data_IF_780868511722
#
_entry.id   IF_780868511722
#
_cell.length_a   1.000
_cell.length_b   1.000
_cell.length_c   1.000
_cell.angle_alpha   90.00
_cell.angle_beta   90.00
_cell.angle_gamma   90.00
#
_symmetry.space_group_name_H-M   'P 1'
#
loop_
_entity.id
_entity.type
_entity.pdbx_description
1 polymer ?
#
# COMPACT_ATOMS: atom_id res chain seq x y z
N UNK A 1 6.00 1.77 -11.85
CA UNK A 1 7.12 1.29 -12.84
C UNK A 1 5.70 0.23 -13.12
N UNK A 2 5.31 0.76 -14.51
CA UNK A 2 4.76 -0.29 -15.48
C UNK A 2 5.60 -1.00 -16.56
N UNK A 3 5.74 -2.33 -15.81
CA UNK A 3 6.40 -3.05 -16.72
C UNK A 3 6.01 -3.37 -18.03
N UNK A 4 6.61 -3.22 -19.31
CA UNK A 4 6.25 -3.21 -20.31
C UNK A 4 6.61 -5.25 -20.94
N UNK A 5 5.64 -5.53 -21.44
CA UNK A 5 5.48 -7.25 -21.75
C UNK A 5 5.86 -6.69 -23.48
N UNK A 6 6.87 -7.65 -23.66
CA UNK A 6 7.95 -7.48 -25.02
C UNK A 6 7.23 -9.18 -25.95
N UNK A 7 6.35 -9.03 -26.90
CA UNK A 7 6.31 -9.88 -27.49
C UNK A 7 4.62 -9.97 -28.15
N UNK A 8 4.25 -9.66 -29.56
CA UNK A 8 2.96 -9.66 -30.43
C UNK A 8 2.51 -8.12 -29.63
N UNK A 9 2.33 -8.12 -28.82
CA UNK A 9 1.67 -6.40 -28.45
C UNK A 9 2.95 -5.74 -26.98
N UNK A 10 3.53 -4.88 -27.89
CA UNK A 10 4.48 -3.98 -27.36
C UNK A 10 3.79 -3.13 -25.78
N UNK A 11 1.92 -3.09 -26.01
CA UNK A 11 1.66 -2.24 -25.29
C UNK A 11 0.82 -2.43 -23.87
N UNK A 12 0.71 -4.14 -23.55
CA UNK A 12 0.47 -4.72 -22.43
C UNK A 12 0.72 -4.65 -21.37
N UNK A 13 -0.20 -3.61 -20.40
CA UNK A 13 0.56 -3.25 -19.28
C UNK A 13 0.00 -3.94 -18.41
N UNK A 14 0.84 -4.60 -17.22
CA UNK A 14 0.26 -4.67 -15.73
C UNK A 14 0.66 -3.56 -15.14
N UNK A 15 -0.94 -3.58 -13.76
CA UNK A 15 -0.44 -2.92 -12.87
C UNK A 15 -1.00 -3.58 -11.07
N UNK A 16 -0.65 -2.86 -10.19
CA UNK A 16 -1.10 -4.04 -8.90
C UNK A 16 -1.42 -2.62 -8.09
N UNK A 17 -2.68 -2.81 -7.79
CA UNK A 17 -3.39 -1.53 -6.75
C UNK A 17 -3.83 -2.63 -5.73
N UNK A 18 -3.59 -1.92 -4.13
CA UNK A 18 -4.39 -2.20 -3.03
C UNK A 18 -5.67 -1.09 -2.67
N UNK A 19 -6.69 -1.89 -2.01
CA UNK A 19 -7.89 -1.11 -1.92
C UNK A 19 -7.40 0.26 -0.77
N UNK A 20 -8.35 0.94 -1.37
CA UNK A 20 -7.88 2.31 -0.32
C UNK A 20 -8.40 2.00 1.03
N UNK A 21 -9.50 1.04 1.69
CA UNK A 21 -9.62 0.79 3.01
C UNK A 21 -8.45 -0.23 3.57
N UNK A 22 -7.76 0.46 4.78
CA UNK A 22 -6.84 -0.66 5.26
C UNK A 22 -7.71 -1.32 6.73
N UNK A 23 -7.55 -2.55 5.91
CA UNK A 23 -8.19 -3.97 6.69
C UNK A 23 -7.23 -4.19 8.25
N UNK A 24 -8.04 -4.55 9.16
CA UNK A 24 -7.74 -4.72 10.50
C UNK A 24 -7.01 -6.23 10.47
N UNK A 25 -6.80 -6.23 11.80
CA UNK A 25 -5.97 -8.30 11.98
C UNK A 25 -7.19 -8.58 11.51
N UNK A 26 -6.80 -9.99 10.81
CA UNK A 26 -7.76 -10.93 10.40
C UNK A 26 -9.04 -10.84 9.46
N UNK A 27 -8.78 -9.22 8.85
CA UNK A 27 -9.71 -8.91 7.81
C UNK A 27 -9.01 -9.41 6.69
N UNK A 28 -9.73 -9.54 5.32
CA UNK A 28 -9.63 -9.64 4.14
C UNK A 28 -9.22 -8.12 3.35
N UNK A 29 -7.82 -8.42 3.16
CA UNK A 29 -7.21 -7.52 1.94
C UNK A 29 -7.34 -7.76 0.36
N UNK A 30 -7.55 -6.97 -0.27
CA UNK A 30 -7.94 -7.19 -1.73
C UNK A 30 -6.75 -6.21 -2.29
N UNK A 31 -5.79 -7.06 -3.58
CA UNK A 31 -4.94 -6.56 -4.23
C UNK A 31 -5.44 -6.82 -5.79
N UNK A 32 -5.94 -5.48 -6.28
CA UNK A 32 -6.14 -5.90 -7.56
C UNK A 32 -5.11 -5.87 -9.00
N UNK A 33 -4.95 -6.54 -9.58
CA UNK A 33 -4.39 -7.21 -10.67
C UNK A 33 -4.82 -6.52 -12.47
N UNK A 34 -4.74 -5.23 -12.21
CA UNK A 34 -5.31 -4.60 -13.99
C UNK A 34 -4.04 -5.32 -15.23
N UNK A 35 -4.78 -5.91 -15.91
CA UNK A 35 -4.16 -5.84 -17.21
C UNK A 35 -5.08 -5.10 -18.47
N UNK A 36 -3.96 -4.19 -19.02
CA UNK A 36 -4.77 -3.65 -20.14
C UNK A 36 -4.24 -4.16 -21.27
N UNK A 37 -4.72 -3.50 -22.30
CA UNK A 37 -4.67 -3.30 -23.55
C UNK A 37 -4.29 -5.04 -24.52
N UNK A 38 -4.45 -5.90 -24.06
CA UNK A 38 -4.04 -7.27 -24.59
C UNK A 38 -5.17 -7.69 -25.62
N UNK A 39 -5.03 -8.42 -26.10
CA UNK A 39 -5.75 -8.87 -27.66
C UNK A 39 -5.48 -10.52 -27.55
N UNK A 40 -6.81 -11.20 -27.88
CA UNK A 40 -6.85 -12.36 -27.99
C UNK A 40 -6.26 -13.16 -26.50
N UNK A 41 -6.27 -12.88 -25.24
CA UNK A 41 -6.16 -13.72 -24.24
C UNK A 41 -7.02 -14.64 -23.82
N UNK A 42 -5.94 -15.49 -24.22
CA UNK A 42 -6.70 -17.44 -23.38
C UNK A 42 -6.37 -17.51 -22.43
N UNK A 43 -5.31 -17.32 -22.00
CA UNK A 43 -4.77 -17.93 -20.58
C UNK A 43 -3.72 -16.77 -19.63
N UNK A 44 -3.70 -16.98 -18.59
CA UNK A 44 -2.55 -16.57 -18.11
C UNK A 44 -2.03 -17.03 -16.90
N UNK A 45 -0.54 -17.21 -16.67
CA UNK A 45 -0.16 -17.71 -14.78
C UNK A 45 0.02 -16.79 -14.20
N UNK A 46 0.43 -16.48 -13.24
CA UNK A 46 0.98 -15.54 -12.30
C UNK A 46 1.84 -16.17 -11.19
N UNK A 47 3.20 -15.84 -10.55
CA UNK A 47 3.35 -16.45 -9.86
C UNK A 47 3.59 -15.13 -8.68
N UNK A 48 3.19 -15.37 -7.79
CA UNK A 48 2.91 -14.77 -6.42
C UNK A 48 4.38 -14.50 -5.19
N UNK A 49 4.78 -13.43 -4.76
CA UNK A 49 5.64 -13.20 -3.74
C UNK A 49 5.16 -12.56 -2.87
N UNK A 50 5.05 -13.04 -1.61
CA UNK A 50 4.34 -12.45 -0.50
C UNK A 50 5.11 -12.73 0.82
N UNK A 51 4.64 -11.80 1.94
CA UNK A 51 5.54 -11.97 3.59
C UNK A 51 4.03 -12.98 3.83
N UNK A 52 4.69 -14.47 4.28
CA UNK A 52 3.39 -15.80 4.64
C UNK A 52 4.04 -15.36 6.12
N UNK A 53 5.10 -14.97 7.03
CA UNK A 53 4.76 -14.26 8.41
C UNK A 53 3.68 -13.04 8.63
N UNK A 54 3.13 -12.44 7.67
CA UNK A 54 1.84 -11.61 8.07
C UNK A 54 0.88 -11.86 7.49
N UNK A 55 0.76 -12.37 5.97
CA UNK A 55 -0.22 -12.16 5.06
C UNK A 55 -0.41 -13.80 5.18
N UNK A 56 -1.65 -14.40 4.96
CA UNK A 56 -1.99 -15.41 4.03
C UNK A 56 -3.09 -15.67 3.18
N UNK A 57 -2.77 -16.25 2.25
CA UNK A 57 -3.16 -15.84 0.33
C UNK A 57 -4.64 -16.96 0.67
N UNK A 58 -5.37 -16.20 0.54
CA UNK A 58 -6.99 -16.60 0.47
C UNK A 58 -7.46 -17.46 -0.02
N UNK A 59 -7.12 -16.61 -1.68
CA UNK A 59 -7.69 -16.75 -3.08
C UNK A 59 -7.91 -15.74 -4.44
N UNK A 60 -7.83 -15.90 -5.35
CA UNK A 60 -8.50 -15.24 -6.04
C UNK A 60 -10.00 -14.93 -6.87
N UNK A 61 -10.50 -13.94 -7.68
CA UNK A 61 -11.38 -13.80 -7.88
C UNK A 61 -11.49 -12.89 -9.24
N UNK A 62 -11.99 -13.28 -10.45
CA UNK A 62 -11.78 -12.16 -11.74
C UNK A 62 -13.51 -11.51 -11.66
N UNK A 63 -13.12 -10.25 -11.41
CA UNK A 63 -13.72 -8.87 -11.33
C UNK A 63 -15.17 -8.74 -12.41
N UNK A 64 -14.69 -8.86 -13.55
CA UNK A 64 -15.57 -8.16 -15.01
C UNK A 64 -16.07 -10.16 -15.42
N UNK A 65 -17.70 -9.75 -15.33
CA UNK A 65 -18.49 -10.68 -15.44
C UNK A 65 -18.82 -10.87 -16.38
N UNK A 66 -18.45 -9.99 -17.60
CA UNK A 66 -17.89 -9.77 -19.01
C UNK A 66 -17.25 -11.30 -19.50
N UNK A 67 -16.27 -11.39 -18.99
CA UNK A 67 -15.27 -12.73 -19.30
C UNK A 67 -15.61 -13.80 -18.59
N UNK A 68 -16.84 -14.00 -17.75
CA UNK A 68 -17.52 -15.31 -17.22
C UNK A 68 -18.62 -15.74 -18.52
N UNK A 69 -19.05 -15.43 -19.63
CA UNK A 69 -20.26 -15.82 -20.17
C UNK A 69 -19.44 -16.60 -20.89
N UNK A 70 -20.54 -17.57 -22.18
CA UNK A 70 -20.02 -18.79 -22.33
C UNK A 70 -19.01 -18.30 -23.61
N UNK A 71 -18.18 -19.13 -23.22
CA UNK A 71 -16.47 -19.24 -23.97
C UNK A 71 -15.51 -18.33 -23.01
N UNK A 72 -15.61 -17.78 -21.88
CA UNK A 72 -15.09 -16.93 -20.89
C UNK A 72 -13.33 -18.01 -20.36
N UNK A 73 -13.17 -17.17 -20.11
CA UNK A 73 -11.60 -17.80 -18.93
C UNK A 73 -12.15 -18.58 -17.91
N UNK A 74 -11.93 -19.64 -17.59
CA UNK A 74 -12.24 -20.76 -16.44
C UNK A 74 -11.65 -19.74 -15.09
N UNK A 75 -12.43 -20.19 -14.31
CA UNK A 75 -12.45 -19.33 -12.66
C UNK A 75 -11.00 -19.58 -12.28
N UNK A 76 -10.13 -18.69 -12.08
CA UNK A 76 -8.75 -18.64 -11.82
C UNK A 76 -8.21 -19.93 -10.66
N UNK A 77 -7.35 -21.00 -11.10
CA UNK A 77 -7.05 -22.23 -9.86
C UNK A 77 -6.02 -21.62 -9.67
N UNK A 78 -5.85 -21.19 -7.99
CA UNK A 78 -4.98 -20.97 -7.06
C UNK A 78 -3.87 -22.46 -6.85
N UNK A 79 -2.96 -22.38 -6.71
CA UNK A 79 -2.08 -23.02 -6.52
C UNK A 79 -0.96 -22.97 -5.40
N UNK A 80 -1.05 -23.27 -4.22
CA UNK A 80 -0.21 -22.76 -2.88
C UNK A 80 0.54 -23.37 -3.37
N UNK A 81 1.98 -22.43 -2.74
CA UNK A 81 3.20 -22.21 -3.06
C UNK A 81 3.75 -22.64 -1.23
N UNK A 82 4.95 -22.80 -0.88
CA UNK A 82 5.61 -22.64 0.48
C UNK A 82 6.53 -21.46 0.56
N UNK A 83 6.32 -20.96 1.66
CA UNK A 83 7.03 -19.88 2.13
C UNK A 83 6.97 -18.17 1.56
N UNK A 84 5.44 -18.16 1.56
CA UNK A 84 5.28 -16.95 1.21
C UNK A 84 5.04 -16.51 -0.59
N UNK A 85 4.47 -18.17 -1.33
CA UNK A 85 4.69 -17.94 -2.92
C UNK A 85 3.46 -18.36 -3.09
N UNK A 86 2.67 -17.91 -3.90
CA UNK A 86 1.81 -19.02 -4.67
C UNK A 86 1.56 -19.02 -5.97
N UNK A 87 0.45 -19.31 -7.01
CA UNK A 87 0.74 -19.11 -8.23
C UNK A 87 -0.86 -19.05 -8.66
N UNK A 88 -1.07 -18.15 -9.68
CA UNK A 88 -2.80 -17.96 -10.03
C UNK A 88 -2.79 -18.43 -11.45
N UNK A 89 -3.33 -19.51 -12.09
CA UNK A 89 -3.70 -19.73 -13.30
C UNK A 89 -5.24 -19.78 -13.66
N UNK A 90 -5.33 -19.21 -14.96
CA UNK A 90 -6.56 -19.53 -15.45
C UNK A 90 -6.12 -19.68 -17.17
N UNK A 91 -7.19 -20.70 -17.89
CA UNK A 91 -7.10 -20.69 -19.04
C UNK A 91 -8.70 -21.00 -19.45
N UNK A 92 -8.89 -20.36 -20.68
CA UNK A 92 -9.98 -20.73 -21.53
C UNK A 92 -10.54 -21.10 -22.77
N UNK A 93 -11.58 -21.39 -23.69
CA UNK A 93 -11.30 -22.22 -24.24
C UNK A 93 -11.80 -21.23 -25.93
N UNK A 94 -12.18 -20.04 -25.73
CA UNK A 94 -12.32 -18.88 -26.20
C UNK A 94 -11.29 -17.54 -25.84
N UNK A 95 -11.05 -16.71 -27.07
CA UNK A 95 -10.35 -15.88 -26.67
C UNK A 95 -11.19 -14.67 -26.08
N UNK A 96 -10.39 -13.88 -25.13
CA UNK A 96 -10.84 -12.64 -24.33
C UNK A 96 -10.01 -11.30 -24.77
N UNK A 97 -10.94 -10.42 -25.27
CA UNK A 97 -10.88 -8.95 -25.53
C UNK A 97 -10.61 -7.83 -24.54
N UNK A 98 -10.06 -6.67 -24.24
CA UNK A 98 -9.83 -5.73 -23.28
C UNK A 98 -9.69 -5.83 -21.81
N UNK A 99 -10.01 -5.30 -20.89
CA UNK A 99 -9.29 -4.77 -19.37
C UNK A 99 -9.88 -6.14 -18.56
N UNK A 100 -9.03 -6.90 -17.97
CA UNK A 100 -8.31 -7.78 -17.03
C UNK A 100 -8.68 -7.73 -15.71
N UNK A 101 -9.57 -7.36 -14.80
CA UNK A 101 -9.36 -7.37 -13.66
C UNK A 101 -9.23 -8.57 -12.31
N UNK A 102 -8.31 -8.81 -12.13
CA UNK A 102 -8.33 -9.82 -11.30
C UNK A 102 -8.16 -9.52 -9.67
N UNK A 103 -8.81 -9.94 -8.83
CA UNK A 103 -8.85 -10.08 -7.40
C UNK A 103 -7.71 -11.24 -6.78
N UNK A 104 -6.79 -10.68 -6.23
CA UNK A 104 -6.34 -11.51 -5.12
C UNK A 104 -6.54 -10.93 -4.01
N UNK A 105 -6.72 -12.12 -3.08
CA UNK A 105 -7.70 -11.77 -1.70
C UNK A 105 -6.64 -12.03 -0.57
N UNK A 106 -6.17 -11.71 0.08
CA UNK A 106 -5.30 -11.74 1.45
C UNK A 106 -6.05 -11.61 2.91
N UNK A 107 -5.37 -12.53 3.80
CA UNK A 107 -5.51 -11.91 5.21
C UNK A 107 -4.73 -11.91 5.84
N UNK A 108 -4.54 -10.39 6.69
CA UNK A 108 -3.60 -9.85 7.56
C UNK A 108 -3.79 -10.58 8.65
N UNK A 109 -2.66 -11.79 9.15
CA UNK A 109 -2.70 -12.58 10.07
C UNK A 109 -2.02 -11.62 11.33
N UNK A 110 -1.43 -10.47 11.29
CA UNK A 110 -0.73 -9.37 12.12
C UNK A 110 -0.97 -8.51 11.90
N UNK A 111 -0.79 -7.01 12.03
CA UNK A 111 -0.84 -5.81 12.23
C UNK A 111 0.89 -5.54 11.17
N UNK A 112 0.64 -4.83 10.36
CA UNK A 112 1.74 -4.87 9.22
C UNK A 112 1.36 -3.22 8.96
N UNK A 113 2.63 -2.69 9.36
CA UNK A 113 3.24 -1.93 9.20
C UNK A 113 3.53 -1.38 7.54
N UNK A 114 4.42 -2.20 6.85
CA UNK A 114 4.35 -2.17 5.48
C UNK A 114 5.42 -3.49 5.04
N UNK A 115 4.58 -4.38 4.33
CA UNK A 115 4.84 -5.38 3.45
C UNK A 115 4.70 -5.36 1.98
N UNK A 116 4.67 -6.10 1.63
CA UNK A 116 4.84 -6.42 -0.18
C UNK A 116 4.01 -7.04 -0.84
N UNK A 117 3.26 -7.33 -1.67
CA UNK A 117 2.82 -8.50 -2.50
C UNK A 117 3.46 -8.27 -3.70
N UNK A 118 4.13 -9.12 -4.59
CA UNK A 118 4.62 -8.71 -5.54
C UNK A 118 4.21 -10.32 -6.88
N UNK A 119 4.20 -9.64 -7.74
CA UNK A 119 4.03 -10.26 -9.25
C UNK A 119 5.49 -10.58 -9.92
N UNK A 120 5.87 -11.55 -9.35
CA UNK A 120 7.45 -12.14 -9.54
C UNK A 120 7.58 -12.50 -11.26
N UNK A 121 6.68 -13.24 -11.52
CA UNK A 121 6.84 -13.72 -13.03
C UNK A 121 5.53 -13.95 -13.24
N UNK A 122 4.73 -13.97 -14.72
CA UNK A 122 3.52 -14.24 -14.78
C UNK A 122 3.97 -14.51 -16.83
N UNK A 123 2.77 -15.31 -17.23
CA UNK A 123 2.92 -15.38 -18.46
C UNK A 123 1.44 -15.31 -18.58
N UNK A 124 1.52 -14.93 -19.93
CA UNK A 124 0.24 -14.67 -20.91
C UNK A 124 -0.12 -15.49 -22.00
N UNK A 125 -1.13 -16.26 -22.67
CA UNK A 125 -1.21 -17.38 -23.08
C UNK A 125 -2.10 -16.50 -24.41
N UNK A 126 -2.09 -16.22 -26.34
CA UNK A 126 -2.31 -15.51 -26.59
C UNK A 126 -3.32 -16.49 -27.36
N UNK A 127 -4.31 -16.44 -28.18
CA UNK A 127 -5.54 -17.12 -29.50
C UNK A 127 -4.34 -17.92 -30.05
N UNK A 128 -3.45 -18.27 -30.48
CA UNK A 128 -2.70 -19.09 -31.15
C UNK A 128 -1.77 -19.78 -30.41
N UNK A 129 -1.41 -19.92 -29.15
CA UNK A 129 -0.72 -20.24 -28.41
C UNK A 129 0.31 -19.89 -27.88
N UNK A 130 0.80 -18.77 -28.69
CA UNK A 130 1.72 -17.54 -28.31
C UNK A 130 1.92 -17.66 -26.97
N UNK A 131 3.36 -17.64 -26.35
CA UNK A 131 3.51 -17.27 -24.56
C UNK A 131 3.75 -16.10 -24.59
N UNK A 132 3.55 -15.20 -23.71
CA UNK A 132 4.25 -13.89 -23.66
C UNK A 132 4.68 -14.03 -22.27
N UNK A 133 5.88 -13.98 -21.92
CA UNK A 133 6.53 -13.40 -20.05
C UNK A 133 6.26 -12.04 -20.01
N UNK A 134 5.90 -11.84 -18.94
CA UNK A 134 5.64 -10.62 -17.87
C UNK A 134 7.42 -10.43 -18.21
N UNK A 135 7.83 -8.96 -18.02
CA UNK A 135 9.18 -8.71 -17.58
C UNK A 135 9.46 -7.87 -16.58
N UNK A 136 9.91 -8.89 -15.69
CA UNK A 136 10.03 -7.68 -14.29
C UNK A 136 9.15 -7.96 -13.21
N UNK A 137 9.79 -7.88 -11.77
CA UNK A 137 8.46 -7.96 -10.87
C UNK A 137 7.34 -6.56 -10.68
N UNK A 138 5.89 -6.90 -10.95
CA UNK A 138 5.31 -5.56 -10.04
C UNK A 138 4.78 -5.66 -8.47
N UNK A 139 5.31 -4.96 -7.94
CA UNK A 139 4.29 -5.16 -6.04
C UNK A 139 4.05 -4.07 -5.74
N UNK A 140 2.66 -4.20 -5.04
CA UNK A 140 2.22 -3.09 -4.53
C UNK A 140 2.44 -3.22 -2.87
N UNK A 141 2.61 -2.23 -1.75
CA UNK A 141 2.76 -1.76 -0.57
C UNK A 141 1.75 -2.36 -0.30
N UNK A 142 1.35 -2.88 0.73
CA UNK A 142 0.42 -3.40 2.09
C UNK A 142 0.67 -2.93 3.08
N UNK A 143 -0.34 -2.51 4.18
CA UNK A 143 -0.67 -2.26 5.57
C UNK A 143 -1.80 -2.26 6.01
N UNK A 144 -1.68 -2.81 7.26
CA UNK A 144 -3.34 -2.83 8.13
C UNK A 144 -3.28 -1.19 8.71
N UNK A 145 -4.63 -1.08 9.20
CA UNK A 145 -4.98 -0.18 9.84
C UNK A 145 -4.70 -0.57 11.48
N UNK A 146 -3.93 0.76 11.44
CA UNK A 146 -3.12 1.06 13.42
C UNK A 146 -4.29 0.35 14.70
N UNK A 147 -4.07 -0.32 15.20
CA UNK A 147 -4.83 -0.82 16.56
C UNK A 147 -4.97 0.43 17.71
N UNK A 148 -3.83 1.28 17.58
CA UNK A 148 -4.26 2.21 18.82
C UNK A 148 -3.37 3.27 17.91
N UNK A 149 -4.01 4.33 18.74
CA UNK A 149 -3.26 5.75 18.74
C UNK A 149 -1.60 5.77 19.20
N UNK A 150 -0.99 6.49 17.99
CA UNK A 150 0.29 6.19 19.06
C UNK A 150 1.10 7.54 18.32
N UNK A 151 2.09 8.37 19.39
CA UNK A 151 2.89 9.31 18.82
C UNK A 151 4.93 8.50 18.91
N UNK A 152 5.31 8.33 17.71
CA UNK A 152 6.57 7.93 17.43
C UNK A 152 7.88 9.20 17.92
N UNK A 153 9.08 8.86 18.23
CA UNK A 153 9.81 9.91 18.59
C UNK A 153 9.93 9.67 17.02
N UNK A 154 10.67 11.57 17.45
CA UNK A 154 11.20 11.90 16.08
C UNK A 154 12.38 11.47 15.79
N UNK A 155 12.97 11.75 14.18
CA UNK A 155 13.69 11.00 13.63
C UNK A 155 14.29 11.82 12.61
N UNK A 156 15.62 12.13 12.83
CA UNK A 156 16.62 12.67 13.79
C UNK A 156 16.22 13.27 14.94
N UNK A 157 16.79 12.75 16.49
CA UNK A 157 16.90 13.55 17.34
C UNK A 157 17.75 13.25 18.42
N UNK A 158 18.84 14.45 18.42
CA UNK A 158 19.62 15.22 18.11
C UNK A 158 19.14 15.60 16.37
N UNK A 159 18.22 17.04 16.21
CA UNK A 159 18.00 16.99 15.09
C UNK A 159 18.95 18.71 14.30
N UNK A 160 18.95 18.56 13.37
CA UNK A 160 19.51 19.59 12.54
C UNK A 160 19.11 19.85 10.80
N UNK A 161 18.25 20.74 10.19
CA UNK A 161 17.63 21.35 11.42
C UNK A 161 16.09 20.65 10.92
N UNK A 162 16.43 19.78 9.74
CA UNK A 162 15.09 18.97 10.02
C UNK A 162 14.97 17.49 10.40
N UNK A 163 13.73 16.90 11.14
CA UNK A 163 12.88 16.29 11.46
C UNK A 163 11.87 15.43 11.05
N UNK A 164 11.81 14.29 11.54
CA UNK A 164 10.08 13.66 10.55
C UNK A 164 9.72 12.93 12.12
N UNK A 165 8.83 13.60 12.35
CA UNK A 165 7.06 13.40 12.87
C UNK A 165 6.43 12.04 12.41
N UNK A 166 6.26 10.84 13.32
CA UNK A 166 5.73 9.86 13.25
C UNK A 166 4.19 9.60 13.97
N UNK A 167 3.05 9.44 13.59
CA UNK A 167 2.10 9.00 14.19
C UNK A 167 1.21 8.42 13.22
N UNK A 168 -0.19 7.74 14.59
CA UNK A 168 -0.93 6.69 13.96
C UNK A 168 -2.31 6.98 14.80
N UNK A 169 -3.33 6.77 13.73
CA UNK A 169 -4.53 6.85 13.73
C UNK A 169 -5.39 5.68 13.65
N UNK A 170 -6.03 4.85 14.62
CA UNK A 170 -6.96 3.78 14.46
C UNK A 170 -8.53 3.63 13.61
N UNK A 171 -8.50 5.50 14.29
CA UNK A 171 -9.86 5.83 13.15
C UNK A 171 -9.98 7.35 12.58
N UNK A 172 -10.77 7.36 11.72
CA UNK A 172 -10.61 8.84 11.46
C UNK A 172 -11.02 9.94 11.97
N UNK A 173 -10.90 10.96 12.31
CA UNK A 173 -10.83 11.94 12.72
C UNK A 173 -10.29 13.54 12.81
N UNK A 174 -10.51 14.26 13.47
CA UNK A 174 -10.06 15.73 13.23
C UNK A 174 -8.44 15.69 14.40
N UNK A 175 -7.24 15.67 13.60
CA UNK A 175 -6.31 15.97 13.89
C UNK A 175 -5.34 16.91 14.64
N UNK A 176 -4.58 17.57 15.12
CA UNK A 176 -3.66 18.61 15.40
C UNK A 176 -2.33 17.93 15.95
N UNK A 177 -1.30 18.41 15.08
CA UNK A 177 0.12 18.18 15.44
C UNK A 177 0.67 19.76 15.07
N UNK A 178 1.49 20.12 16.89
CA UNK A 178 1.92 21.07 17.30
C UNK A 178 2.97 21.17 17.75
N UNK A 179 4.04 21.98 17.27
CA UNK A 179 5.21 22.17 18.36
C UNK A 179 5.13 23.42 18.95
N UNK A 180 5.35 23.44 20.02
CA UNK A 180 5.79 24.29 21.16
C UNK A 180 7.10 24.31 21.83
N UNK A 181 7.16 25.91 21.97
CA UNK A 181 8.57 26.18 22.92
C UNK A 181 8.58 25.81 24.20
N UNK A 182 9.58 25.91 25.17
CA UNK A 182 10.03 26.11 26.24
C UNK A 182 8.84 26.61 27.79
N UNK A 183 8.33 27.39 26.94
CA UNK A 183 7.14 28.34 27.83
C UNK A 183 5.74 27.70 27.39
N UNK A 184 5.50 26.58 26.67
CA UNK A 184 4.39 26.08 26.43
C UNK A 184 3.25 26.86 25.21
N UNK A 185 4.03 27.79 24.42
CA UNK A 185 3.56 28.39 23.10
C UNK A 185 3.48 28.47 22.18
N UNK A 186 2.59 27.94 21.39
CA UNK A 186 2.67 27.15 19.96
C UNK A 186 3.75 28.05 19.03
N UNK A 187 4.15 27.46 18.37
CA UNK A 187 5.34 27.95 17.52
C UNK A 187 5.47 27.56 16.17
N UNK A 188 4.70 26.32 15.70
CA UNK A 188 4.13 25.59 14.18
C UNK A 188 2.90 24.80 14.91
N UNK A 189 2.14 25.03 13.69
CA UNK A 189 1.07 24.29 13.60
C UNK A 189 1.23 22.96 12.40
N UNK A 190 1.52 21.85 12.50
CA UNK A 190 2.13 21.24 11.25
C UNK A 190 0.56 20.58 10.56
N UNK A 191 -0.11 19.94 11.13
CA UNK A 191 -1.16 19.70 11.29
C UNK A 191 -2.79 19.74 11.48
N UNK A 192 -3.82 20.34 11.04
CA UNK A 192 -5.01 20.72 11.54
C UNK A 192 -5.78 20.74 10.55
N UNK A 193 -6.51 18.99 10.35
CA UNK A 193 -7.17 18.66 9.58
C UNK A 193 -7.84 17.18 9.62
N UNK A 194 -8.61 16.96 9.23
CA UNK A 194 -9.61 15.88 9.11
C UNK A 194 -8.49 14.83 8.44
N UNK A 195 -8.40 13.58 9.16
CA UNK A 195 -7.15 12.27 8.35
C UNK A 195 -8.08 10.85 8.87
N UNK A 196 -7.70 10.37 7.87
CA UNK A 196 -8.28 8.54 7.96
C UNK A 196 -7.78 7.72 8.89
N UNK A 197 -8.13 6.93 9.71
CA UNK A 197 -6.83 6.07 9.84
C UNK A 197 -6.46 5.51 8.98
N UNK A 198 -5.13 5.52 9.76
CA UNK A 198 -3.41 4.92 8.95
C UNK A 198 -2.28 5.43 10.01
N UNK A 199 -1.23 5.35 8.86
CA UNK A 199 -0.05 6.20 9.65
C UNK A 199 0.82 6.94 9.26
N UNK A 200 1.36 8.15 9.63
CA UNK A 200 1.23 9.32 8.99
C UNK A 200 2.71 9.90 9.30
N UNK A 201 3.73 10.52 8.74
CA UNK A 201 4.49 11.30 8.54
C UNK A 201 4.96 12.11 8.36
N UNK A 202 5.56 13.17 8.97
CA UNK A 202 4.86 14.65 8.75
C UNK A 202 6.31 15.51 9.29
N UNK A 203 6.96 16.18 8.10
CA UNK A 203 8.30 16.68 8.01
C UNK A 203 8.07 18.48 8.50
N UNK A 204 9.08 18.57 10.05
CA UNK A 204 9.40 19.45 10.37
C UNK A 204 11.20 20.30 10.18
N UNK A 205 11.02 21.71 9.72
CA UNK A 205 12.16 22.35 9.09
C UNK A 205 12.18 23.18 10.14
N UNK A 206 12.30 23.39 11.21
CA UNK A 206 12.46 23.90 12.54
C UNK A 206 12.34 25.58 12.23
N UNK A 207 11.11 25.76 11.75
CA UNK A 207 10.19 27.18 11.74
C UNK A 207 9.45 27.28 12.06
N UNK A 208 8.62 28.45 12.22
CA UNK A 208 7.73 28.95 12.78
C UNK A 208 6.75 28.95 11.84
N UNK A 209 5.38 29.75 12.25
CA UNK A 209 4.24 29.41 11.07
C UNK A 209 4.33 30.59 10.41
N UNK A 210 5.31 31.80 10.30
CA UNK A 210 5.88 32.86 9.71
C UNK A 210 7.01 31.93 8.46
N UNK A 211 7.36 31.15 9.08
CA UNK A 211 9.11 30.77 7.98
C UNK A 211 10.18 30.86 8.22
N UNK A 212 9.74 31.74 9.61
CA UNK A 212 11.02 32.17 10.48
C UNK A 212 12.05 30.92 11.44
N UNK A 213 13.37 30.71 11.10
CA UNK A 213 14.04 29.59 11.83
C UNK A 213 14.42 30.04 13.49
N UNK A 214 14.15 28.86 13.86
CA UNK A 214 13.62 29.21 14.99
C UNK A 214 14.97 28.72 16.29
N UNK A 215 15.79 28.91 17.03
CA UNK A 215 16.83 28.92 17.70
C UNK A 215 17.16 27.81 18.26
N UNK A 216 18.67 27.03 18.08
CA UNK A 216 19.16 25.71 18.69
C UNK A 216 17.97 26.03 20.57
N UNK A 217 17.89 24.84 20.63
CA UNK A 217 16.89 24.21 22.14
C UNK A 217 16.15 23.16 22.30
N UNK A 218 15.54 22.89 23.27
CA UNK A 218 14.62 21.92 23.76
C UNK A 218 12.81 22.90 23.35
N UNK A 219 12.19 21.94 22.00
CA UNK A 219 10.93 22.04 21.73
C UNK A 219 10.34 20.84 22.19
N UNK A 220 8.82 21.30 21.98
CA UNK A 220 7.96 19.64 22.50
C UNK A 220 7.18 19.78 20.62
N UNK A 221 6.34 18.60 20.81
CA UNK A 221 5.31 18.41 19.91
C UNK A 221 4.48 17.34 20.44
N UNK A 222 3.01 18.03 20.53
CA UNK A 222 2.05 17.61 20.37
C UNK A 222 1.09 16.89 19.44
N UNK A 223 0.69 15.57 19.25
CA UNK A 223 -0.67 15.29 18.30
C UNK A 223 -1.83 15.42 19.72
N UNK A 224 -2.73 15.66 18.30
CA UNK A 224 -4.18 15.29 19.59
C UNK A 224 -5.04 14.81 18.39
N UNK A 225 -5.73 13.83 18.76
CA UNK A 225 -7.39 13.30 18.00
C UNK A 225 -8.22 13.11 18.59
N UNK A 226 -8.86 14.24 18.02
CA UNK A 226 -10.61 13.83 18.62
C UNK A 226 -10.36 14.66 20.33
N UNK A 227 -11.09 14.03 20.82
CA UNK A 227 -11.13 14.49 22.52
C UNK A 227 -10.36 13.30 22.94
N UNK A 228 -10.09 12.26 22.68
CA UNK A 228 -9.96 10.74 22.84
C UNK A 228 -8.48 10.49 23.57
N UNK A 229 -7.37 11.13 22.41
CA UNK A 229 -6.17 11.21 22.18
C UNK A 229 -5.29 12.66 22.32
N UNK A 230 -4.41 12.58 23.21
CA UNK A 230 -3.70 13.45 23.56
C UNK A 230 -2.20 12.92 24.04
N UNK A 231 -0.83 13.20 23.36
CA UNK A 231 0.60 12.72 23.71
C UNK A 231 1.71 13.84 23.43
N UNK A 232 1.88 14.13 23.91
CA UNK A 232 3.04 14.96 23.89
C UNK A 232 4.77 13.90 23.97
N UNK A 233 5.51 14.64 23.32
CA UNK A 233 7.31 14.16 23.08
C UNK A 233 8.08 15.67 23.22
N UNK A 234 9.53 15.04 23.68
CA UNK A 234 10.43 16.70 23.45
C UNK A 234 11.38 16.29 22.59
N UNK A 235 11.98 17.21 21.46
CA UNK A 235 13.03 17.16 20.88
C UNK A 235 14.20 18.21 21.14
N UNK A 236 15.15 17.99 20.15
CA UNK A 236 16.14 18.75 20.54
C UNK A 236 16.68 19.57 19.33
N UNK A 237 17.19 20.62 19.27
CA UNK A 237 17.40 21.62 17.68
C UNK A 237 18.67 21.92 17.94
N UNK A 238 19.63 21.56 16.96
CA UNK A 238 21.15 21.91 17.08
C UNK A 238 21.41 22.70 16.28
N UNK A 239 21.60 23.51 15.72
CA UNK A 239 22.37 24.46 15.04
C UNK A 239 23.77 24.65 14.70
#
# INVERSE_FOLDING_TARGET
>A
VVPMLAGLNSDVSLTLEAGEDLPSVGEELTVTVNLEDYIELRGYGLSLNYDSAVLEFVGSKVENDNLLGEGSLAQPTVIPGQDGKASVVAFGETVVDGDLGLSLVFRAKTEIESSYIEIADGQLRDGSFGVNDLRGPVSVMVETRPEVYALRDNYPNPFNPETMIKYQLPEAGFVTLEIYNMLGQVVRTLVSDHRTAGRYSVRWDATNDKGQALSSGMYFYRVQAGQEFQQTKKMLLLK
#
